data_IF_501647710030
#
_entry.id   IF_501647710030
#
_cell.length_a   1.000
_cell.length_b   1.000
_cell.length_c   1.000
_cell.angle_alpha   90.00
_cell.angle_beta   90.00
_cell.angle_gamma   90.00
#
_symmetry.space_group_name_H-M   'P 1'
#
loop_
_entity.id
_entity.type
_entity.pdbx_description
1 polymer ?
#
# COMPACT_ATOMS: atom_id res chain seq x y z
N UNK A 1 58.42 -24.03 51.72
CA UNK A 1 58.27 -22.69 50.74
C UNK A 1 57.30 -22.36 49.77
N UNK A 2 56.99 -21.10 50.08
CA UNK A 2 57.02 -19.72 49.07
C UNK A 2 56.53 -20.16 47.90
N UNK A 3 55.31 -19.28 47.43
CA UNK A 3 55.12 -17.97 47.48
C UNK A 3 53.90 -17.96 46.58
N UNK A 4 52.96 -17.40 47.10
CA UNK A 4 51.75 -16.58 46.62
C UNK A 4 52.28 -15.68 45.84
N UNK A 5 51.58 -15.46 44.52
CA UNK A 5 51.33 -14.20 43.46
C UNK A 5 50.07 -13.54 43.13
N UNK A 6 49.41 -12.68 44.58
CA UNK A 6 48.21 -12.28 43.88
C UNK A 6 48.97 -10.98 42.67
N UNK A 7 47.63 -11.32 41.10
CA UNK A 7 47.75 -9.97 40.61
C UNK A 7 46.79 -9.21 40.81
N UNK A 8 47.05 -7.77 40.59
CA UNK A 8 45.88 -6.80 41.09
C UNK A 8 45.79 -6.04 39.74
N UNK A 9 44.36 -5.17 39.90
CA UNK A 9 44.30 -4.29 38.57
C UNK A 9 44.68 -3.84 37.60
N UNK A 10 42.97 -4.03 36.58
CA UNK A 10 43.04 -2.51 35.94
C UNK A 10 41.30 -2.72 35.75
N UNK A 11 40.82 -1.40 36.17
CA UNK A 11 38.93 -0.69 35.74
C UNK A 11 39.52 -0.11 34.03
N UNK A 12 38.60 -0.63 33.19
CA UNK A 12 38.93 0.36 32.09
C UNK A 12 37.88 1.02 32.50
N UNK A 13 37.98 2.67 31.83
CA UNK A 13 37.42 3.32 32.28
C UNK A 13 37.06 3.79 30.66
N UNK A 14 35.63 3.77 30.21
CA UNK A 14 34.74 3.86 29.01
C UNK A 14 34.57 5.58 29.04
N UNK A 15 35.07 6.00 28.02
CA UNK A 15 35.04 7.56 27.75
C UNK A 15 33.41 7.58 26.82
N UNK A 16 32.77 8.16 27.64
CA UNK A 16 31.68 8.97 27.07
C UNK A 16 31.54 10.13 25.86
N UNK A 17 31.65 10.03 25.01
CA UNK A 17 31.75 11.46 24.19
C UNK A 17 30.21 11.92 24.04
N UNK A 18 30.17 13.02 24.49
CA UNK A 18 28.16 13.49 24.43
C UNK A 18 28.09 13.92 22.50
N UNK A 19 27.08 13.04 21.60
CA UNK A 19 26.84 13.59 20.74
C UNK A 19 25.91 15.05 20.84
N UNK A 20 26.81 15.76 19.47
CA UNK A 20 26.16 16.93 19.89
C UNK A 20 24.35 16.71 18.94
N UNK A 21 23.51 17.01 19.34
CA UNK A 21 22.21 16.80 18.88
C UNK A 21 22.12 18.26 17.77
N UNK A 22 22.90 18.24 16.62
CA UNK A 22 22.09 19.27 15.50
C UNK A 22 20.45 18.97 15.23
N UNK A 23 20.03 20.18 15.74
CA UNK A 23 18.77 20.61 15.55
C UNK A 23 18.65 21.13 14.22
N UNK A 24 17.87 20.16 13.34
CA UNK A 24 17.77 20.77 12.21
C UNK A 24 16.51 22.10 12.13
N UNK A 25 16.06 22.78 11.33
CA UNK A 25 14.74 23.74 11.43
C UNK A 25 13.71 22.83 10.91
N UNK A 26 12.83 22.97 11.60
CA UNK A 26 11.48 22.40 11.13
C UNK A 26 11.28 22.95 9.73
N UNK A 27 11.01 22.42 8.84
CA UNK A 27 10.30 22.96 7.57
C UNK A 27 8.83 22.64 7.83
N UNK A 28 7.80 23.72 7.95
CA UNK A 28 6.47 23.98 7.87
C UNK A 28 6.19 22.77 7.33
N UNK A 29 5.10 21.83 7.38
CA UNK A 29 4.49 21.36 6.21
C UNK A 29 3.79 21.86 5.22
N UNK A 30 4.61 21.93 4.36
CA UNK A 30 3.49 22.82 2.90
C UNK A 30 2.11 22.29 2.94
N UNK A 31 1.45 23.41 2.97
CA UNK A 31 0.20 23.02 2.80
C UNK A 31 -0.61 22.11 1.54
N UNK A 32 -0.32 21.09 1.61
CA UNK A 32 -1.19 20.40 0.10
C UNK A 32 -2.07 20.75 -0.10
N UNK A 33 -1.84 22.00 -0.91
CA UNK A 33 -2.86 22.65 -1.55
C UNK A 33 -4.02 21.23 -2.04
N UNK A 34 -4.75 20.96 -1.52
CA UNK A 34 -6.17 20.86 -2.17
C UNK A 34 -6.87 20.96 -3.07
N UNK A 35 -6.54 20.48 -4.20
CA UNK A 35 -6.72 20.93 -5.99
C UNK A 35 -8.30 19.94 -5.93
N UNK A 36 -9.79 21.02 -5.46
CA UNK A 36 -10.39 20.84 -5.33
C UNK A 36 -10.83 20.85 -6.97
N UNK A 37 -10.07 19.88 -7.73
CA UNK A 37 -10.20 20.14 -9.26
C UNK A 37 -11.72 19.57 -9.67
N UNK A 38 -12.63 20.14 -10.72
CA UNK A 38 -13.48 19.58 -10.79
C UNK A 38 -12.93 18.11 -12.21
N UNK A 39 -12.10 17.41 -11.95
CA UNK A 39 -11.42 16.90 -12.68
C UNK A 39 -11.96 15.10 -12.10
N UNK A 40 -12.14 14.24 -13.06
CA UNK A 40 -12.22 13.10 -12.58
C UNK A 40 -11.84 12.32 -11.21
N UNK A 41 -12.69 11.71 -10.27
CA UNK A 41 -12.29 11.06 -9.38
C UNK A 41 -10.91 10.08 -9.76
N UNK A 42 -10.08 10.31 -8.41
CA UNK A 42 -8.88 9.98 -8.77
C UNK A 42 -8.93 8.25 -8.91
N UNK A 43 -7.25 7.70 -9.57
CA UNK A 43 -7.90 5.84 -9.86
C UNK A 43 -6.82 5.32 -9.24
N UNK A 44 -7.12 4.58 -8.43
CA UNK A 44 -6.57 3.33 -8.29
C UNK A 44 -5.88 2.23 -9.16
N UNK A 45 -4.53 2.32 -9.33
CA UNK A 45 -3.98 0.82 -10.35
C UNK A 45 -3.91 -0.42 -9.70
N UNK A 46 -3.82 -1.40 -10.42
CA UNK A 46 -3.66 -3.06 -9.77
C UNK A 46 -2.23 -2.71 -9.37
N UNK A 47 -0.89 -2.53 -9.65
CA UNK A 47 -0.27 -2.49 -9.34
C UNK A 47 -0.02 -1.67 -7.70
N UNK A 48 -1.15 -0.70 -7.38
CA UNK A 48 -1.54 -0.13 -5.91
C UNK A 48 -2.01 -0.98 -5.10
N UNK A 49 -2.77 -1.85 -5.52
CA UNK A 49 -2.96 -3.10 -4.49
C UNK A 49 -3.17 -4.63 -4.18
N UNK A 50 -1.93 -5.01 -5.70
CA UNK A 50 -1.26 -6.48 -5.54
C UNK A 50 -0.04 -6.85 -5.06
N UNK A 51 0.94 -5.57 -4.49
CA UNK A 51 1.90 -5.72 -3.76
C UNK A 51 2.09 -4.76 -2.66
N UNK A 52 2.55 -4.97 -1.23
CA UNK A 52 2.66 -3.68 -0.31
C UNK A 52 2.32 -2.25 -0.05
N UNK A 53 1.86 -2.50 -0.78
CA UNK A 53 0.73 -0.79 -0.82
C UNK A 53 1.38 0.07 -1.40
N UNK A 54 1.21 0.87 -2.57
CA UNK A 54 2.60 1.44 -3.11
C UNK A 54 1.66 3.46 -2.32
N UNK A 55 2.85 4.17 -2.43
CA UNK A 55 3.21 5.26 -1.62
C UNK A 55 1.43 5.95 -2.30
N UNK A 56 1.49 5.94 -3.99
CA UNK A 56 0.09 6.19 -4.52
C UNK A 56 -1.05 5.89 -3.71
N UNK A 57 -0.67 4.48 -3.38
CA UNK A 57 -2.47 3.88 -3.04
C UNK A 57 -2.57 4.65 -1.72
N UNK A 58 -1.55 4.89 -0.61
CA UNK A 58 -1.20 5.43 0.61
C UNK A 58 -1.82 7.23 0.90
N UNK A 59 -1.24 7.70 -0.19
CA UNK A 59 -2.06 9.12 -0.83
C UNK A 59 -3.18 9.37 -0.99
N UNK A 60 -3.76 8.24 -2.07
CA UNK A 60 -5.53 8.66 -2.52
C UNK A 60 -5.99 8.16 -1.12
N UNK A 61 -6.12 7.09 -0.21
CA UNK A 61 -6.34 6.65 0.79
C UNK A 61 -6.79 7.54 1.68
N UNK A 62 -5.22 8.62 2.14
CA UNK A 62 -5.45 9.47 3.07
C UNK A 62 -5.96 10.42 2.63
N UNK A 63 -5.96 10.93 1.92
CA UNK A 63 -6.74 12.25 0.83
C UNK A 63 -7.95 11.88 1.42
N UNK A 64 -8.88 10.90 0.70
CA UNK A 64 -10.13 10.44 1.29
C UNK A 64 -10.32 10.16 2.47
N UNK A 65 -9.41 9.93 3.86
CA UNK A 65 -9.49 9.69 4.84
C UNK A 65 -9.38 11.60 5.76
N UNK A 66 -8.99 12.36 5.04
CA UNK A 66 -8.71 13.94 5.35
C UNK A 66 -9.93 14.21 5.02
N UNK A 67 -10.69 14.18 3.73
CA UNK A 67 -11.77 15.02 3.34
C UNK A 67 -12.92 14.40 4.42
N UNK A 68 -12.86 13.05 4.85
CA UNK A 68 -14.14 12.71 6.13
C UNK A 68 -13.73 13.36 6.87
N UNK A 69 -12.68 13.08 7.72
CA UNK A 69 -12.56 14.42 8.66
C UNK A 69 -13.05 15.87 8.37
N UNK A 70 -12.77 15.96 7.10
CA UNK A 70 -13.24 17.70 7.36
C UNK A 70 -14.61 17.73 7.06
N UNK A 71 -15.22 16.77 6.40
CA UNK A 71 -16.81 16.44 6.43
C UNK A 71 -17.63 16.19 7.43
N UNK A 72 -16.90 16.02 8.87
CA UNK A 72 -17.56 15.92 10.27
C UNK A 72 -17.44 14.69 10.44
N UNK A 73 -16.75 13.11 9.82
CA UNK A 73 -16.97 12.38 10.47
C UNK A 73 -15.53 11.78 11.49
N UNK A 74 -16.71 11.33 12.67
CA UNK A 74 -15.93 11.12 13.95
C UNK A 74 -14.90 10.40 14.08
N UNK A 75 -14.03 10.94 14.86
CA UNK A 75 -12.44 10.45 14.49
C UNK A 75 -12.27 9.38 16.20
N UNK A 76 -11.90 8.43 16.26
CA UNK A 76 -11.65 7.69 17.79
C UNK A 76 -10.62 8.45 18.33
N UNK A 77 -10.79 8.76 19.60
CA UNK A 77 -9.73 9.07 20.69
C UNK A 77 -8.57 8.43 20.51
N UNK A 78 -7.46 8.70 19.94
CA UNK A 78 -6.04 8.51 20.55
C UNK A 78 -5.77 7.77 21.74
N UNK A 79 -6.29 8.43 22.85
CA UNK A 79 -6.16 7.54 24.35
C UNK A 79 -6.96 6.48 24.30
N UNK A 80 -8.42 6.29 23.55
CA UNK A 80 -9.11 5.46 23.97
C UNK A 80 -8.64 3.80 23.61
N UNK A 81 -8.65 3.06 24.68
CA UNK A 81 -8.41 1.42 24.12
C UNK A 81 -7.61 1.19 22.75
N UNK A 82 -6.56 0.66 22.58
CA UNK A 82 -5.63 0.68 21.63
C UNK A 82 -6.48 -0.47 20.78
N UNK A 83 -7.04 -0.08 19.73
CA UNK A 83 -7.88 -1.37 19.05
C UNK A 83 -6.80 -0.94 17.74
N UNK A 84 -6.32 -2.42 17.29
CA UNK A 84 -5.51 -2.07 15.66
C UNK A 84 -6.38 -1.28 14.55
N UNK A 85 -5.61 -0.50 14.51
CA UNK A 85 -6.40 0.52 13.34
C UNK A 85 -5.46 0.55 11.46
N UNK A 86 -5.56 -0.60 10.61
CA UNK A 86 -5.03 -0.16 9.48
C UNK A 86 -4.23 1.74 8.83
N UNK A 87 -3.50 1.64 8.97
CA UNK A 87 -2.72 2.96 8.87
C UNK A 87 -3.23 3.94 7.87
N UNK A 88 -4.17 3.04 6.48
CA UNK A 88 -4.85 3.85 5.77
C UNK A 88 -5.54 4.76 6.44
N UNK A 89 -6.60 4.55 7.66
CA UNK A 89 -7.31 5.40 8.36
C UNK A 89 -6.51 6.35 9.22
N UNK A 90 -5.57 6.40 9.71
CA UNK A 90 -4.87 7.75 10.01
C UNK A 90 -4.82 8.74 8.87
N UNK A 91 -4.74 9.63 9.43
CA UNK A 91 -4.97 10.55 8.98
C UNK A 91 -3.32 11.42 8.96
N UNK A 92 -2.33 11.51 8.18
CA UNK A 92 -0.88 12.24 8.55
C UNK A 92 -1.20 13.60 8.60
N UNK A 93 -2.35 14.42 8.32
CA UNK A 93 -2.44 15.77 8.51
C UNK A 93 -3.15 15.93 10.18
N UNK A 94 -3.67 15.29 10.28
CA UNK A 94 -4.54 15.46 11.80
C UNK A 94 -4.15 14.38 12.36
N UNK A 95 -3.39 13.10 12.51
CA UNK A 95 -2.95 12.44 13.78
C UNK A 95 -3.62 11.82 14.41
N UNK A 96 -5.06 11.58 13.80
CA UNK A 96 -6.53 10.81 14.56
C UNK A 96 -6.64 9.69 13.68
N UNK A 97 -7.49 8.61 14.39
CA UNK A 97 -7.65 7.54 13.66
C UNK A 97 -9.45 7.55 13.40
N UNK A 98 -9.56 7.76 12.23
CA UNK A 98 -11.27 7.96 11.63
C UNK A 98 -12.00 6.35 12.21
N UNK A 99 -13.40 6.91 12.78
CA UNK A 99 -14.24 6.01 13.51
C UNK A 99 -14.55 5.32 12.36
N UNK A 100 -14.86 4.36 12.20
CA UNK A 100 -15.40 3.34 10.86
C UNK A 100 -17.04 2.48 11.21
N UNK A 101 -17.60 2.50 10.34
CA UNK A 101 -17.74 3.56 8.94
C UNK A 101 -18.14 4.99 9.21
N UNK A 102 -17.57 5.35 8.30
CA UNK A 102 -17.83 7.00 8.40
C UNK A 102 -19.27 7.27 7.87
N UNK A 103 -20.06 8.36 8.71
CA UNK A 103 -21.09 8.89 8.42
C UNK A 103 -21.78 8.69 6.81
N UNK A 104 -23.01 8.45 6.40
CA UNK A 104 -23.44 8.81 4.79
C UNK A 104 -23.38 10.63 4.06
N UNK A 105 -23.23 11.09 4.87
CA UNK A 105 -23.19 12.69 4.37
C UNK A 105 -21.95 13.04 4.33
N UNK A 106 -20.69 12.69 5.15
CA UNK A 106 -19.72 12.66 4.78
C UNK A 106 -18.61 12.21 3.74
N UNK A 107 -19.30 10.69 3.37
CA UNK A 107 -19.25 10.23 2.27
C UNK A 107 -19.97 10.80 0.80
N UNK A 108 -20.86 11.35 1.24
CA UNK A 108 -21.63 11.71 0.21
C UNK A 108 -21.13 12.97 -0.65
N UNK A 109 -20.24 13.67 0.25
CA UNK A 109 -19.13 14.89 0.39
C UNK A 109 -17.67 14.79 -0.21
N UNK A 110 -17.33 13.44 -0.09
CA UNK A 110 -15.90 12.98 -0.44
C UNK A 110 -15.98 12.50 -1.74
N UNK A 111 -17.22 12.09 -2.18
CA UNK A 111 -16.98 10.91 -2.87
C UNK A 111 -16.49 11.47 -4.65
N UNK A 112 -16.09 12.79 -4.84
CA UNK A 112 -15.44 12.99 -5.93
C UNK A 112 -14.36 12.44 -5.79
N UNK A 113 -13.16 12.74 -4.07
CA UNK A 113 -12.06 12.16 -3.78
C UNK A 113 -12.07 10.66 -3.41
N UNK A 114 -12.66 10.25 -3.20
CA UNK A 114 -12.90 8.39 -3.28
C UNK A 114 -12.06 7.81 -4.16
N UNK A 115 -11.12 6.93 -4.18
CA UNK A 115 -10.44 6.60 -5.55
C UNK A 115 -11.22 5.52 -6.29
N UNK A 116 -11.16 5.59 -7.62
CA UNK A 116 -11.90 4.48 -8.15
C UNK A 116 -10.84 2.89 -8.30
N UNK A 117 -11.15 2.01 -7.45
CA UNK A 117 -10.47 1.06 -7.80
C UNK A 117 -10.41 -0.16 -8.77
N UNK A 118 -8.94 -0.45 -8.78
CA UNK A 118 -9.21 -1.13 -10.46
C UNK A 118 -10.16 -2.47 -10.51
N UNK A 119 -11.00 -3.53 -11.17
CA UNK A 119 -11.21 -4.67 -11.40
C UNK A 119 -10.81 -5.41 -10.27
N UNK A 120 -11.17 -5.99 -9.74
CA UNK A 120 -10.65 -7.25 -8.80
C UNK A 120 -10.46 -8.59 -9.85
N UNK A 121 -9.78 -9.04 -8.95
CA UNK A 121 -8.46 -9.94 -8.99
C UNK A 121 -9.24 -11.74 -9.09
N UNK A 122 -10.52 -11.02 -8.93
CA UNK A 122 -11.82 -12.18 -8.42
C UNK A 122 -13.19 -12.47 -9.10
N UNK A 123 -13.22 -13.66 -9.23
CA UNK A 123 -14.91 -13.94 -9.99
C UNK A 123 -15.92 -13.38 -9.05
N UNK A 124 -15.37 -13.66 -7.74
CA UNK A 124 -16.79 -13.15 -6.95
C UNK A 124 -17.18 -11.76 -6.21
N UNK A 125 -16.04 -10.84 -6.92
CA UNK A 125 -16.33 -9.26 -6.86
C UNK A 125 -15.88 -9.11 -7.94
N UNK A 126 -15.66 -9.58 -9.15
CA UNK A 126 -15.72 -8.80 -10.61
C UNK A 126 -16.32 -9.31 -11.80
N UNK A 127 -17.72 -8.93 -11.94
CA UNK A 127 -18.23 -9.85 -12.95
C UNK A 127 -17.86 -10.09 -14.64
N UNK A 128 -16.56 -9.26 -14.82
CA UNK A 128 -16.16 -9.72 -15.84
C UNK A 128 -14.61 -10.49 -16.06
N UNK A 129 -14.40 -10.61 -14.67
CA UNK A 129 -13.44 -11.63 -14.60
C UNK A 129 -13.34 -12.50 -15.46
N UNK A 130 -13.92 -13.55 -16.06
CA UNK A 130 -13.51 -14.50 -16.64
C UNK A 130 -13.41 -14.99 -18.21
N UNK A 131 -13.92 -13.11 -18.45
CA UNK A 131 -13.38 -12.76 -19.92
C UNK A 131 -11.64 -11.98 -19.55
N UNK A 132 -11.50 -11.41 -18.85
CA UNK A 132 -10.19 -10.35 -18.77
C UNK A 132 -9.52 -11.90 -18.32
N UNK A 133 -9.29 -12.55 -17.36
CA UNK A 133 -8.26 -13.91 -17.03
C UNK A 133 -8.05 -14.70 -18.44
N UNK A 134 -9.30 -14.41 -19.11
CA UNK A 134 -8.74 -15.02 -20.73
C UNK A 134 -8.22 -13.82 -21.36
N UNK A 135 -8.16 -12.85 -21.24
CA UNK A 135 -7.44 -11.64 -21.65
C UNK A 135 -5.89 -11.96 -21.59
N UNK A 136 -5.75 -11.87 -20.29
CA UNK A 136 -4.68 -11.56 -19.28
C UNK A 136 -3.92 -13.35 -19.82
N UNK A 137 -3.98 -14.26 -20.10
CA UNK A 137 -3.63 -15.78 -20.50
C UNK A 137 -2.97 -15.57 -22.00
N UNK A 138 -4.03 -14.67 -22.71
CA UNK A 138 -3.99 -14.49 -23.63
C UNK A 138 -2.47 -13.33 -24.16
N UNK A 139 -2.32 -12.78 -23.35
CA UNK A 139 -1.51 -11.57 -23.57
C UNK A 139 0.13 -12.45 -22.99
N UNK A 140 0.05 -13.25 -22.11
CA UNK A 140 0.95 -13.58 -21.29
C UNK A 140 1.44 -15.05 -22.73
N UNK A 141 1.04 -15.63 -23.52
CA UNK A 141 1.07 -16.45 -24.26
C UNK A 141 1.92 -15.88 -25.81
N UNK A 142 1.33 -14.79 -25.74
CA UNK A 142 2.09 -13.94 -26.95
C UNK A 142 2.98 -13.42 -26.97
N UNK A 143 3.15 -13.28 -25.66
CA UNK A 143 4.85 -13.01 -24.86
C UNK A 143 5.54 -14.49 -24.86
N UNK A 144 5.12 -15.42 -24.87
CA UNK A 144 6.05 -17.09 -24.64
C UNK A 144 5.79 -17.43 -23.52
N UNK A 145 4.89 -16.88 -22.78
CA UNK A 145 4.48 -17.43 -21.32
C UNK A 145 3.01 -18.07 -21.57
N UNK A 146 3.84 -19.82 -21.89
CA UNK A 146 2.54 -20.05 -22.38
C UNK A 146 1.58 -21.06 -20.89
N UNK A 147 1.10 -19.82 -19.88
CA UNK A 147 0.18 -20.71 -19.18
C UNK A 147 -0.92 -21.33 -19.35
N UNK A 148 -1.90 -21.80 -18.11
CA UNK A 148 -3.25 -21.96 -17.92
C UNK A 148 -3.50 -21.76 -16.87
N UNK A 149 -4.94 -21.27 -16.52
CA UNK A 149 -5.71 -21.34 -15.42
C UNK A 149 -5.92 -22.70 -14.78
N UNK A 150 -5.51 -22.26 -13.79
CA UNK A 150 -5.66 -23.97 -12.49
C UNK A 150 -7.53 -23.82 -11.70
N UNK A 151 -8.22 -22.54 -12.08
CA UNK A 151 -9.49 -22.54 -12.13
C UNK A 151 -10.15 -21.38 -12.74
N UNK A 152 -11.17 -21.00 -12.96
CA UNK A 152 -11.97 -19.76 -13.03
C UNK A 152 -12.42 -18.81 -11.72
N UNK A 153 -11.88 -19.09 -10.43
CA UNK A 153 -12.16 -17.84 -9.96
C UNK A 153 -11.26 -17.04 -9.64
N UNK A 154 -9.68 -17.25 -9.50
CA UNK A 154 -8.87 -16.52 -9.60
C UNK A 154 -7.89 -16.55 -10.74
N UNK A 155 -6.51 -15.70 -10.29
CA UNK A 155 -5.71 -15.89 -11.28
C UNK A 155 -4.50 -16.65 -10.85
N UNK A 156 -4.96 -17.54 -10.23
CA UNK A 156 -4.07 -18.81 -10.22
C UNK A 156 -3.72 -19.62 -11.95
N UNK A 157 -2.68 -19.50 -12.23
CA UNK A 157 -1.95 -20.50 -13.28
C UNK A 157 -0.93 -21.36 -13.19
N UNK A 158 -0.68 -22.48 -13.76
CA UNK A 158 0.71 -23.07 -14.41
C UNK A 158 0.97 -23.09 -15.40
N UNK A 159 2.57 -23.31 -15.87
CA UNK A 159 3.14 -23.29 -16.88
C UNK A 159 2.74 -24.98 -17.45
N UNK A 160 2.52 -24.87 -19.08
CA UNK A 160 2.18 -25.89 -19.93
C UNK A 160 3.94 -26.88 -20.09
N UNK A 161 3.53 -28.18 -20.02
CA UNK A 161 4.50 -28.86 -20.44
C UNK A 161 5.17 -28.70 -21.75
N UNK A 162 6.39 -28.33 -21.84
CA UNK A 162 7.39 -28.21 -23.71
C UNK A 162 7.06 -26.87 -23.84
N UNK A 163 7.01 -26.15 -23.33
CA UNK A 163 7.70 -24.28 -23.60
C UNK A 163 8.57 -24.12 -22.53
N UNK A 164 9.43 -23.31 -22.82
CA UNK A 164 10.47 -22.38 -21.89
C UNK A 164 9.30 -21.35 -21.72
N UNK A 165 10.22 -20.45 -20.25
CA UNK A 165 9.82 -19.67 -19.31
C UNK A 165 10.89 -18.79 -20.27
N UNK A 166 10.17 -17.56 -20.12
CA UNK A 166 11.53 -16.41 -20.66
C UNK A 166 12.25 -15.68 -19.52
N UNK A 167 13.40 -15.48 -19.79
CA UNK A 167 14.23 -14.98 -18.27
C UNK A 167 13.60 -13.59 -18.15
N UNK A 168 12.62 -12.73 -18.85
CA UNK A 168 11.98 -11.79 -18.42
C UNK A 168 10.62 -12.08 -17.65
N UNK A 169 10.18 -12.84 -17.15
CA UNK A 169 8.63 -13.55 -16.97
C UNK A 169 7.74 -12.42 -16.02
N UNK A 170 8.51 -12.52 -14.91
CA UNK A 170 8.16 -11.05 -14.17
C UNK A 170 7.50 -10.05 -14.65
N UNK A 171 8.07 -9.86 -15.52
CA UNK A 171 8.30 -8.13 -16.33
C UNK A 171 7.00 -8.37 -17.33
N UNK A 172 6.93 -9.65 -18.00
CA UNK A 172 5.62 -9.71 -18.98
C UNK A 172 4.48 -10.39 -17.91
N UNK A 173 4.38 -10.62 -16.73
CA UNK A 173 3.05 -11.06 -16.24
C UNK A 173 2.76 -9.32 -15.62
N UNK A 174 4.10 -8.79 -14.67
CA UNK A 174 2.94 -7.08 -14.41
C UNK A 174 2.58 -6.69 -15.77
N UNK A 175 3.41 -6.38 -16.65
CA UNK A 175 2.79 -5.83 -17.90
C UNK A 175 1.37 -6.39 -18.58
N UNK A 176 0.97 -7.51 -18.66
CA UNK A 176 -0.14 -8.41 -19.21
C UNK A 176 -1.33 -7.98 -17.89
N UNK A 177 -0.66 -8.21 -16.89
CA UNK A 177 -1.96 -7.84 -15.25
C UNK A 177 -2.47 -6.62 -15.82
N UNK A 178 -1.09 -5.34 -15.66
CA UNK A 178 -1.55 -3.72 -16.00
C UNK A 178 -2.59 -3.57 -17.14
N UNK A 179 -2.31 -4.01 -18.46
CA UNK A 179 -2.82 -3.98 -19.61
C UNK A 179 -4.17 -4.94 -19.63
N UNK A 180 -4.41 -5.46 -18.89
CA UNK A 180 -5.89 -6.49 -18.19
C UNK A 180 -6.49 -5.45 -17.58
N UNK A 181 -6.25 -5.57 -16.19
CA UNK A 181 -6.61 -5.31 -14.97
C UNK A 181 -6.40 -3.68 -14.65
N UNK A 182 -5.76 -2.75 -15.32
CA UNK A 182 -5.11 -1.77 -15.06
C UNK A 182 -6.61 -0.83 -15.25
N UNK A 183 -6.34 0.48 -14.80
CA UNK A 183 -7.79 1.29 -14.75
C UNK A 183 -6.47 2.67 -15.34
N UNK A 184 -6.61 2.66 -16.60
CA UNK A 184 -6.19 3.74 -17.47
C UNK A 184 -7.50 5.00 -17.23
#
# INVERSE_FOLDING_TARGET
MKTTRLLALAPLALLLTPAAAVAMPAEAPTAINAAAGTGARPVMHVSDVTSQGSAHRTALLQAYTDCLIEAGAPTIDPDAEARPVPAENMSPTYGVTLAWPPPADARAACASVDPVYPPALEAATNPTFAAQAQTYVACLADHGEHVRLLNDENLDWTYRAGYDVPDDNAAIEDACLLGTFGSD
#
